data_IF_857568351730
#
_entry.id   IF_857568351730
#
_cell.length_a   1.000
_cell.length_b   1.000
_cell.length_c   1.000
_cell.angle_alpha   90.00
_cell.angle_beta   90.00
_cell.angle_gamma   90.00
#
_symmetry.space_group_name_H-M   'P 1'
#
loop_
_entity.id
_entity.type
_entity.pdbx_description
1 polymer ?
#
# COMPACT_ATOMS: atom_id res chain seq x y z
N UNK A 1 21.54 14.27 1.70
CA UNK A 1 20.99 13.49 2.79
C UNK A 1 21.42 12.04 2.72
N UNK A 2 21.56 11.07 2.07
CA UNK A 2 21.84 9.96 2.32
C UNK A 2 23.31 9.64 2.09
N UNK A 3 24.41 10.60 1.59
CA UNK A 3 25.80 10.11 1.99
C UNK A 3 26.23 10.56 3.33
N UNK A 4 24.80 11.30 4.51
CA UNK A 4 25.15 11.15 5.76
C UNK A 4 24.21 10.27 6.73
N UNK A 5 23.57 9.85 6.45
CA UNK A 5 22.59 8.88 7.12
C UNK A 5 22.94 7.29 6.75
N UNK A 6 22.72 5.84 7.40
CA UNK A 6 23.18 5.11 7.20
C UNK A 6 22.53 4.30 7.56
N UNK A 7 21.03 4.54 7.67
CA UNK A 7 19.85 3.43 8.48
C UNK A 7 19.25 2.90 7.39
N UNK A 8 18.43 1.74 7.82
CA UNK A 8 17.59 1.16 6.82
C UNK A 8 16.45 2.23 6.05
N UNK A 9 15.84 2.63 6.93
CA UNK A 9 14.90 3.28 6.24
C UNK A 9 15.32 5.13 6.91
N UNK A 10 14.84 5.72 5.89
CA UNK A 10 14.93 7.87 5.79
C UNK A 10 13.98 8.28 5.43
N UNK A 11 13.36 8.69 6.17
CA UNK A 11 12.18 9.44 5.47
C UNK A 11 12.21 10.50 5.31
N UNK A 12 12.10 11.38 4.41
CA UNK A 12 12.20 12.98 4.56
C UNK A 12 10.71 13.66 4.11
N UNK A 13 10.02 14.47 5.06
CA UNK A 13 8.67 15.21 5.12
C UNK A 13 8.51 16.37 5.22
N UNK A 14 8.12 17.34 4.94
CA UNK A 14 7.84 18.38 4.85
C UNK A 14 5.71 18.78 5.12
N UNK A 15 6.10 20.11 5.41
CA UNK A 15 4.43 21.07 5.30
C UNK A 15 4.59 22.76 5.12
N UNK A 16 3.72 23.00 4.90
CA UNK A 16 3.93 24.36 5.56
C UNK A 16 3.26 24.57 6.47
N UNK A 17 3.71 25.46 6.90
CA UNK A 17 3.73 25.91 8.58
C UNK A 17 3.82 27.10 8.85
N UNK A 18 2.64 27.62 9.25
CA UNK A 18 2.01 28.89 9.97
C UNK A 18 3.21 29.60 11.05
N UNK A 19 3.84 28.76 11.63
CA UNK A 19 4.57 29.50 12.94
C UNK A 19 5.72 27.84 13.06
N UNK A 20 7.12 28.90 12.85
CA UNK A 20 8.54 27.63 13.29
C UNK A 20 8.53 27.25 14.55
N UNK A 21 7.83 28.22 15.44
CA UNK A 21 7.87 27.78 16.75
C UNK A 21 6.98 26.44 17.20
N UNK A 22 5.94 26.20 16.48
CA UNK A 22 5.52 24.88 16.61
C UNK A 22 6.32 23.17 16.49
N UNK A 23 7.70 23.73 15.44
CA UNK A 23 8.65 22.34 15.72
C UNK A 23 9.19 23.07 16.71
N UNK A 24 9.78 23.76 17.33
CA UNK A 24 10.40 23.11 18.75
C UNK A 24 9.31 22.87 20.13
N UNK A 25 8.17 23.03 19.87
CA UNK A 25 7.27 22.71 21.11
C UNK A 25 6.86 21.24 20.87
N UNK A 26 6.77 20.95 19.91
CA UNK A 26 6.87 19.41 19.21
C UNK A 26 8.28 18.62 19.60
N UNK A 27 9.93 19.31 20.10
CA UNK A 27 10.78 18.52 19.70
C UNK A 27 10.31 17.64 21.19
N UNK A 28 10.67 16.54 21.19
CA UNK A 28 10.12 15.57 22.26
C UNK A 28 12.05 14.52 22.11
N UNK A 29 11.90 14.25 23.15
CA UNK A 29 13.70 13.43 24.05
C UNK A 29 12.90 11.85 24.41
N UNK A 30 13.27 10.59 24.01
CA UNK A 30 12.75 9.41 24.27
C UNK A 30 13.72 8.85 24.87
N UNK A 31 13.89 8.26 26.16
CA UNK A 31 14.55 7.46 27.11
C UNK A 31 16.35 8.06 26.98
N UNK A 32 16.18 9.63 26.98
CA UNK A 32 17.31 10.33 26.63
C UNK A 32 18.75 10.14 26.38
N UNK A 33 17.96 9.29 25.09
CA UNK A 33 18.40 8.56 23.84
C UNK A 33 18.53 9.39 22.55
N UNK A 34 17.43 9.66 22.40
CA UNK A 34 17.15 10.17 21.16
C UNK A 34 16.00 11.36 21.07
N UNK A 35 16.49 12.14 20.50
CA UNK A 35 15.37 13.72 20.51
C UNK A 35 15.02 13.79 18.55
N UNK A 36 14.12 14.31 18.75
CA UNK A 36 13.10 14.22 17.38
C UNK A 36 11.89 14.74 17.65
N UNK A 37 11.05 15.26 16.48
CA UNK A 37 10.25 15.90 16.41
C UNK A 37 8.94 15.63 16.13
N UNK A 38 8.04 15.53 17.07
CA UNK A 38 6.64 15.32 17.17
C UNK A 38 6.01 15.62 15.22
N UNK A 39 5.75 14.60 14.67
CA UNK A 39 5.28 15.51 13.16
C UNK A 39 3.79 15.89 12.95
N UNK A 40 3.22 14.82 13.52
CA UNK A 40 1.86 15.28 13.67
C UNK A 40 1.92 17.05 14.30
N UNK A 41 2.55 16.81 15.88
CA UNK A 41 2.11 17.65 16.80
C UNK A 41 2.60 19.27 16.10
N UNK A 42 3.93 19.01 15.39
CA UNK A 42 4.76 20.22 14.83
C UNK A 42 3.30 21.04 13.96
N UNK A 43 2.19 20.49 13.34
CA UNK A 43 1.42 20.86 12.11
C UNK A 43 1.83 20.07 10.59
N UNK A 44 3.23 19.49 10.52
CA UNK A 44 3.57 19.34 9.21
C UNK A 44 2.51 18.84 8.12
N UNK A 45 1.38 18.30 8.65
CA UNK A 45 0.39 17.39 8.66
C UNK A 45 -0.49 18.31 7.93
N UNK A 46 -1.29 19.55 8.41
CA UNK A 46 -1.90 20.28 8.61
C UNK A 46 -2.25 20.78 6.63
N UNK A 47 -1.50 21.27 6.06
CA UNK A 47 -1.06 22.17 5.07
C UNK A 47 -0.39 21.31 3.95
N UNK A 48 -0.04 21.45 2.50
CA UNK A 48 1.02 21.08 1.69
C UNK A 48 1.92 19.75 1.99
N UNK A 49 1.22 18.87 3.01
CA UNK A 49 2.31 18.00 2.74
C UNK A 49 3.09 17.47 1.95
N UNK A 50 4.54 17.04 1.98
CA UNK A 50 5.37 16.18 1.21
C UNK A 50 6.07 15.06 2.02
N UNK A 51 6.01 14.15 0.76
CA UNK A 51 6.79 13.60 2.00
C UNK A 51 7.72 12.01 0.84
N UNK A 52 9.05 11.88 1.22
CA UNK A 52 9.89 11.12 0.04
C UNK A 52 10.07 10.35 1.22
N UNK A 53 10.14 8.95 0.68
CA UNK A 53 10.49 7.90 1.42
C UNK A 53 12.01 6.91 1.01
N UNK A 54 12.98 6.66 1.29
CA UNK A 54 14.26 6.61 0.89
C UNK A 54 14.12 5.35 1.83
N UNK A 55 14.38 3.80 0.70
CA UNK A 55 14.27 2.87 1.02
C UNK A 55 16.17 2.51 0.92
N UNK A 56 16.43 1.59 2.06
CA UNK A 56 18.15 1.43 1.65
C UNK A 56 18.72 -0.34 1.84
N UNK A 57 19.61 -0.75 0.95
CA UNK A 57 19.42 -1.92 0.99
C UNK A 57 18.73 -3.13 0.71
N UNK A 58 17.73 -2.88 -0.12
CA UNK A 58 16.72 -3.74 -0.65
C UNK A 58 17.26 -4.34 -1.99
N UNK A 59 17.47 -5.89 -1.98
CA UNK A 59 17.71 -6.35 -3.07
C UNK A 59 16.43 -6.22 -4.30
N UNK A 60 16.35 -5.16 -5.42
CA UNK A 60 15.41 -4.98 -5.99
C UNK A 60 15.06 -6.21 -7.06
N UNK A 61 15.94 -7.38 -6.92
CA UNK A 61 15.77 -8.30 -8.02
C UNK A 61 14.89 -9.60 -7.16
N UNK A 62 14.55 -9.25 -5.95
CA UNK A 62 13.51 -9.96 -5.52
C UNK A 62 12.40 -9.59 -4.98
N UNK A 63 12.31 -8.57 -5.58
CA UNK A 63 10.48 -7.72 -5.32
C UNK A 63 9.84 -8.16 -6.37
N UNK A 64 8.44 -7.90 -6.50
CA UNK A 64 7.34 -8.26 -7.15
C UNK A 64 7.54 -7.30 -8.28
N UNK A 65 7.79 -6.28 -8.45
CA UNK A 65 7.98 -5.42 -10.21
C UNK A 65 9.18 -6.12 -10.81
N UNK A 66 10.12 -6.29 -10.47
CA UNK A 66 10.97 -7.28 -11.21
C UNK A 66 10.82 -9.00 -11.46
N UNK A 67 9.97 -9.48 -10.58
CA UNK A 67 9.77 -10.84 -10.96
C UNK A 67 8.38 -11.08 -11.86
N UNK A 68 7.46 -9.76 -12.01
CA UNK A 68 6.67 -9.22 -12.95
C UNK A 68 7.07 -9.14 -14.47
N UNK A 69 8.16 -8.23 -14.24
CA UNK A 69 9.28 -7.74 -15.51
C UNK A 69 9.71 -9.14 -16.16
N UNK A 70 10.28 -9.96 -15.48
CA UNK A 70 10.59 -10.89 -16.04
C UNK A 70 9.83 -12.73 -16.41
N UNK A 71 7.97 -12.16 -15.89
CA UNK A 71 7.34 -12.74 -16.59
C UNK A 71 6.69 -11.96 -17.78
N UNK A 72 6.94 -10.36 -18.39
CA UNK A 72 6.46 -9.63 -19.16
C UNK A 72 4.93 -9.26 -18.55
N UNK A 73 4.60 -9.04 -17.58
CA UNK A 73 3.69 -8.27 -17.05
C UNK A 73 3.92 -6.80 -16.80
N UNK A 74 3.10 -5.96 -17.39
CA UNK A 74 3.58 -4.81 -16.98
C UNK A 74 3.21 -4.10 -15.85
N UNK A 75 3.86 -3.11 -14.53
CA UNK A 75 3.54 -3.54 -13.44
C UNK A 75 3.47 -1.54 -13.47
N UNK A 76 2.76 -0.64 -12.74
CA UNK A 76 2.21 0.33 -12.31
C UNK A 76 2.22 0.34 -10.58
N UNK A 77 2.99 1.39 -10.00
CA UNK A 77 2.92 1.76 -9.20
C UNK A 77 2.48 3.43 -8.48
N UNK A 78 1.33 3.18 -7.97
CA UNK A 78 1.11 4.61 -7.46
C UNK A 78 1.41 5.03 -5.90
N UNK A 79 1.68 6.22 -5.73
CA UNK A 79 1.82 6.95 -4.18
C UNK A 79 3.15 6.07 -3.60
N UNK A 80 2.79 5.60 -1.91
CA UNK A 80 3.86 5.59 -1.22
C UNK A 80 4.52 4.26 -2.01
N UNK A 81 3.79 3.72 -2.46
CA UNK A 81 4.36 2.02 -2.74
C UNK A 81 5.62 2.56 -4.02
N UNK A 82 5.28 3.19 -4.59
CA UNK A 82 6.13 3.93 -5.94
C UNK A 82 7.65 4.30 -5.41
N UNK A 83 7.24 5.52 -4.07
CA UNK A 83 8.37 5.87 -3.49
C UNK A 83 9.63 4.59 -3.02
N UNK A 84 8.89 3.43 -2.58
CA UNK A 84 9.19 2.89 -1.55
C UNK A 84 9.83 1.39 -2.63
N UNK A 85 9.27 1.10 -3.36
CA UNK A 85 9.62 -0.21 -4.67
C UNK A 85 10.59 0.29 -5.88
N UNK A 86 11.45 -0.43 -5.96
CA UNK A 86 12.17 -0.14 -7.62
C UNK A 86 11.18 -1.14 -8.47
N UNK A 87 10.88 0.24 -9.70
CA UNK A 87 9.88 -0.75 -10.82
C UNK A 87 10.48 0.10 -12.04
N UNK A 88 12.07 -0.43 -12.39
CA UNK A 88 12.93 0.72 -13.64
C UNK A 88 12.15 -0.31 -14.92
N UNK A 89 11.17 -0.84 -15.23
CA UNK A 89 10.65 -1.62 -15.91
C UNK A 89 9.12 -0.98 -16.31
N UNK A 90 8.38 -0.69 -15.17
CA UNK A 90 6.76 0.19 -15.38
C UNK A 90 6.88 1.01 -15.18
N UNK A 91 5.71 1.60 -14.62
CA UNK A 91 5.38 3.12 -14.49
C UNK A 91 5.42 3.57 -12.81
N UNK A 92 5.89 4.33 -12.46
CA UNK A 92 5.76 4.71 -11.13
C UNK A 92 4.97 6.12 -11.06
N UNK A 93 4.28 6.34 -10.06
CA UNK A 93 3.74 7.47 -10.07
C UNK A 93 3.64 7.92 -8.05
N UNK A 94 5.21 8.54 -7.86
CA UNK A 94 6.21 8.82 -7.10
C UNK A 94 5.63 10.83 -6.42
N UNK A 95 5.53 10.57 -5.09
CA UNK A 95 5.80 11.55 -3.99
C UNK A 95 3.67 12.27 -4.21
N UNK A 96 3.01 11.00 -4.30
CA UNK A 96 1.72 11.25 -4.27
C UNK A 96 0.84 10.91 -2.84
N UNK A 97 0.52 12.02 -2.09
CA UNK A 97 -0.40 11.54 -0.87
C UNK A 97 -1.84 11.70 -0.66
N UNK A 98 -2.46 12.63 -1.57
CA UNK A 98 -4.28 12.70 -2.15
C UNK A 98 -4.68 11.76 -2.37
N UNK A 99 -5.30 11.16 -1.48
CA UNK A 99 -5.99 9.83 -1.92
C UNK A 99 -6.59 10.33 -3.37
N UNK A 100 -7.36 10.99 -3.50
CA UNK A 100 -8.51 11.64 -4.36
C UNK A 100 -7.82 11.41 -5.65
N UNK A 101 -6.46 11.83 -5.64
CA UNK A 101 -5.64 11.90 -6.90
C UNK A 101 -4.76 10.55 -7.21
N UNK A 102 -4.96 9.78 -6.38
CA UNK A 102 -3.93 8.63 -6.25
C UNK A 102 -5.44 7.64 -6.90
N UNK A 103 -6.49 7.77 -6.41
CA UNK A 103 -7.37 6.80 -7.28
C UNK A 103 -7.98 7.23 -8.48
N UNK A 104 -7.89 8.46 -8.81
CA UNK A 104 -7.64 9.19 -10.23
C UNK A 104 -6.99 8.58 -10.98
N UNK A 105 -5.75 8.45 -10.96
CA UNK A 105 -4.53 8.05 -11.87
C UNK A 105 -4.58 6.74 -11.70
N UNK A 106 -5.20 5.76 -10.63
CA UNK A 106 -5.54 4.74 -10.19
C UNK A 106 -6.34 4.21 -11.97
N UNK A 107 -7.72 5.09 -11.54
CA UNK A 107 -8.73 4.55 -12.99
C UNK A 107 -8.15 4.79 -14.15
N UNK A 108 -7.62 5.53 -14.43
CA UNK A 108 -6.66 5.96 -15.48
C UNK A 108 -5.73 5.23 -16.33
N UNK A 109 -5.19 4.81 -15.57
CA UNK A 109 -4.33 3.41 -15.32
C UNK A 109 -4.95 1.99 -15.79
N UNK A 110 -6.32 1.82 -15.13
CA UNK A 110 -6.16 0.93 -15.27
C UNK A 110 -7.15 0.39 -16.68
N UNK A 111 -7.81 2.04 -17.21
CA UNK A 111 -8.36 1.61 -18.15
C UNK A 111 -7.62 1.94 -19.56
N UNK A 112 -6.09 2.56 -19.31
CA UNK A 112 -5.55 2.49 -20.21
C UNK A 112 -4.64 0.82 -20.19
N UNK A 113 -4.65 0.28 -19.78
CA UNK A 113 -3.79 -0.56 -19.38
C UNK A 113 -4.50 -1.98 -19.89
N UNK A 114 -4.51 -2.76 -21.18
CA UNK A 114 -5.39 -4.02 -21.37
C UNK A 114 -4.88 -4.99 -20.35
N UNK A 115 -3.71 -5.17 -19.61
CA UNK A 115 -2.76 -6.30 -19.07
C UNK A 115 -1.78 -5.40 -18.24
N UNK A 116 -2.05 -5.79 -16.87
CA UNK A 116 -0.97 -4.99 -16.04
C UNK A 116 -1.39 -5.76 -14.40
N UNK A 117 -0.29 -5.33 -13.59
CA UNK A 117 -0.13 -5.36 -12.11
C UNK A 117 -0.43 -3.50 -11.75
N UNK A 118 -1.53 -3.28 -11.27
CA UNK A 118 -1.71 -1.90 -10.34
C UNK A 118 -1.59 -1.83 -8.62
N UNK A 119 -0.64 -1.74 -8.79
CA UNK A 119 -0.23 -1.64 -6.89
C UNK A 119 0.14 -0.20 -6.50
N UNK A 120 -1.13 0.72 -5.34
CA UNK A 120 -1.41 1.80 -4.76
C UNK A 120 -1.11 1.64 -3.31
N UNK A 121 -1.04 2.90 -2.90
CA UNK A 121 -1.31 2.66 -1.45
C UNK A 121 -2.07 4.26 -1.01
N UNK A 122 -2.98 3.93 -0.45
CA UNK A 122 -3.25 5.17 0.10
C UNK A 122 -3.03 5.58 1.73
N UNK A 123 -1.99 6.72 2.12
CA UNK A 123 -1.51 6.88 3.14
C UNK A 123 -2.27 7.51 4.18
N UNK A 124 -3.36 8.35 3.44
CA UNK A 124 -3.76 9.29 4.62
C UNK A 124 -4.78 8.96 5.27
N UNK A 125 -4.85 7.75 5.55
CA UNK A 125 -5.43 6.82 6.36
C UNK A 125 -4.34 6.80 7.85
N UNK A 126 -3.24 6.75 7.34
CA UNK A 126 -2.16 6.18 7.88
C UNK A 126 -1.98 7.93 8.99
N UNK A 127 -1.60 9.36 8.06
CA UNK A 127 -1.38 10.21 8.91
C UNK A 127 -2.57 10.74 9.66
N UNK A 128 -4.17 10.18 9.24
CA UNK A 128 -4.74 10.84 10.32
C UNK A 128 -5.16 10.02 11.45
N UNK A 129 -4.52 8.68 11.50
CA UNK A 129 -4.33 7.61 13.21
C UNK A 129 -2.89 8.47 13.30
N UNK A 130 -2.04 8.69 13.15
CA UNK A 130 -1.07 9.53 13.71
C UNK A 130 -1.26 10.91 14.37
N UNK A 131 -2.08 11.32 13.78
CA UNK A 131 -2.69 12.84 14.14
C UNK A 131 -4.27 12.57 15.06
N UNK A 132 -4.46 11.26 15.58
CA UNK A 132 -5.65 10.86 16.25
C UNK A 132 -6.94 11.76 15.76
N UNK A 133 -7.28 11.96 14.53
CA UNK A 133 -8.22 12.47 13.77
C UNK A 133 -9.01 11.40 13.17
N UNK A 134 -10.00 11.35 14.19
CA UNK A 134 -11.32 10.17 13.49
C UNK A 134 -11.74 10.71 12.82
N UNK A 135 -12.23 12.53 12.45
CA UNK A 135 -12.79 12.91 11.04
C UNK A 135 -12.16 12.52 9.64
N UNK A 136 -11.28 13.17 10.12
CA UNK A 136 -9.83 12.76 8.73
C UNK A 136 -10.15 11.28 8.96
N UNK A 137 -10.10 10.22 9.44
CA UNK A 137 -9.75 8.87 9.06
C UNK A 137 -10.96 8.77 7.99
N UNK A 138 -12.26 9.00 9.30
CA UNK A 138 -13.20 8.33 8.43
C UNK A 138 -13.59 9.26 6.92
N UNK A 139 -13.74 10.43 6.65
CA UNK A 139 -13.15 11.21 5.21
C UNK A 139 -12.57 10.34 4.29
N UNK A 140 -11.47 9.89 4.48
CA UNK A 140 -10.36 9.37 3.57
C UNK A 140 -11.05 7.90 3.51
N UNK A 141 -11.68 7.60 4.25
CA UNK A 141 -12.12 5.78 4.22
C UNK A 141 -13.52 6.51 3.37
N UNK A 142 -14.30 7.15 3.15
CA UNK A 142 -15.37 7.39 2.34
C UNK A 142 -14.79 8.02 1.01
N UNK A 143 -13.84 8.71 0.66
CA UNK A 143 -13.10 8.99 -0.21
C UNK A 143 -12.41 7.84 -0.85
N UNK A 144 -12.02 6.77 -0.43
CA UNK A 144 -11.53 5.36 -1.06
C UNK A 144 -12.85 4.41 -1.66
N UNK A 145 -13.76 4.55 -0.88
CA UNK A 145 -14.99 3.88 -1.10
C UNK A 145 -15.58 4.19 -2.39
N UNK A 146 -16.35 5.61 -2.21
CA UNK A 146 -16.70 5.99 -3.42
C UNK A 146 -16.20 5.77 -4.97
N UNK A 147 -14.35 5.58 -4.74
CA UNK A 147 -13.50 5.38 -6.35
C UNK A 147 -13.32 4.20 -6.06
N UNK A 148 -13.50 2.93 -5.28
CA UNK A 148 -13.13 1.61 -5.63
C UNK A 148 -15.10 1.39 -6.16
N UNK A 149 -15.63 1.73 -5.77
CA UNK A 149 -17.13 1.93 -6.82
C UNK A 149 -17.09 1.68 -8.13
N UNK A 150 -16.61 3.12 -8.58
CA UNK A 150 -15.88 3.16 -9.53
C UNK A 150 -14.93 2.21 -10.81
N UNK A 151 -14.27 1.86 -9.84
CA UNK A 151 -13.06 0.78 -9.94
C UNK A 151 -14.24 -0.34 -10.26
N UNK A 152 -14.45 -0.96 -9.82
CA UNK A 152 -15.21 -2.17 -9.45
C UNK A 152 -16.18 -2.26 -10.97
N UNK A 153 -16.80 -0.80 -11.34
CA UNK A 153 -17.94 -0.97 -12.23
C UNK A 153 -17.12 -0.79 -13.45
N UNK A 154 -15.93 -0.45 -13.84
CA UNK A 154 -14.70 -0.34 -15.18
C UNK A 154 -14.27 -2.20 -15.45
N UNK A 155 -14.12 -2.80 -14.28
CA UNK A 155 -13.81 -4.06 -14.16
C UNK A 155 -14.40 -5.11 -15.14
N UNK A 156 -13.56 -5.89 -15.73
CA UNK A 156 -14.45 -7.04 -16.82
C UNK A 156 -14.23 -8.29 -15.69
N UNK A 157 -14.32 -9.40 -16.10
CA UNK A 157 -14.93 -10.99 -15.22
C UNK A 157 -13.27 -11.36 -15.22
N UNK A 158 -12.73 -11.08 -15.87
CA UNK A 158 -11.02 -11.58 -15.62
C UNK A 158 -10.18 -11.16 -14.67
N UNK A 159 -10.66 -9.14 -14.07
CA UNK A 159 -10.25 -8.81 -13.71
C UNK A 159 -10.17 -9.15 -12.00
N UNK A 160 -9.23 -9.06 -11.45
CA UNK A 160 -8.88 -9.19 -9.95
C UNK A 160 -8.98 -7.92 -9.10
N UNK A 161 -9.32 -7.66 -7.97
CA UNK A 161 -9.37 -6.42 -7.03
C UNK A 161 -8.87 -7.07 -6.03
N UNK A 162 -7.76 -6.60 -5.03
CA UNK A 162 -7.38 -7.05 -3.75
C UNK A 162 -7.40 -5.73 -3.09
N UNK A 163 -8.16 -5.57 -1.96
CA UNK A 163 -8.10 -4.67 -0.86
C UNK A 163 -7.38 -5.07 0.81
N UNK A 164 -6.27 -4.59 1.09
CA UNK A 164 -6.39 -5.23 2.32
C UNK A 164 -5.54 -3.87 3.34
N UNK A 165 -5.37 -3.79 4.50
CA UNK A 165 -4.28 -3.02 5.13
C UNK A 165 -2.61 -3.73 5.89
N UNK A 166 -1.91 -2.95 6.19
CA UNK A 166 -0.52 -3.55 6.19
C UNK A 166 0.08 -3.08 7.90
N UNK A 167 -0.89 -2.34 8.59
CA UNK A 167 -1.11 -2.62 10.27
C UNK A 167 -2.54 -1.64 10.39
N UNK A 168 -2.91 -2.01 11.90
CA UNK A 168 -3.80 -0.72 12.16
C UNK A 168 -3.06 0.56 12.45
N UNK A 169 -3.96 1.59 12.70
CA UNK A 169 -3.33 2.53 13.80
C UNK A 169 -4.90 3.51 14.05
N UNK A 170 -5.27 3.36 15.27
CA UNK A 170 -6.53 3.22 15.60
C UNK A 170 -6.59 5.46 16.30
N UNK A 171 -7.08 5.72 15.99
CA UNK A 171 -7.32 7.52 15.92
C UNK A 171 -7.79 8.04 17.14
N UNK A 172 -8.01 6.74 18.10
CA UNK A 172 -9.03 7.00 19.45
C UNK A 172 -8.36 6.28 20.35
N UNK A 173 -6.70 5.74 19.86
CA UNK A 173 -6.16 4.75 21.25
C UNK A 173 -5.55 5.75 22.19
N UNK A 174 -5.17 6.90 21.97
CA UNK A 174 -4.73 7.91 22.78
C UNK A 174 -3.05 8.15 22.56
N UNK A 175 -2.54 7.96 21.56
CA UNK A 175 -1.30 8.10 21.20
C UNK A 175 -1.17 8.37 19.95
N UNK A 176 -0.18 8.27 19.18
CA UNK A 176 -0.28 8.81 17.61
C UNK A 176 1.04 7.26 17.22
N UNK A 177 1.34 6.37 17.94
CA UNK A 177 1.74 4.92 17.14
C UNK A 177 0.70 4.15 16.66
N UNK A 178 1.51 3.60 15.54
CA UNK A 178 0.59 2.49 15.04
C UNK A 178 0.12 1.02 16.40
N UNK A 179 -0.67 0.40 15.40
CA UNK A 179 -1.19 -0.97 17.01
C UNK A 179 -1.39 -2.27 16.00
N UNK A 180 -1.37 -2.54 16.82
CA UNK A 180 -1.17 -3.96 16.08
C UNK A 180 -2.56 -4.85 16.24
N UNK A 181 -2.89 -4.59 15.26
CA UNK A 181 -4.48 -4.92 14.48
C UNK A 181 -4.94 -6.53 13.75
N UNK A 182 -5.70 -7.24 13.52
CA UNK A 182 -6.01 -7.88 12.34
C UNK A 182 -6.35 -6.74 10.90
N UNK A 183 -5.54 -7.20 10.00
CA UNK A 183 -6.01 -6.07 8.94
C UNK A 183 -7.06 -7.32 7.59
N UNK A 184 -7.89 -6.16 7.54
CA UNK A 184 -8.77 -7.07 6.72
C UNK A 184 -8.33 -7.22 5.11
N UNK A 185 -8.59 -8.42 4.52
CA UNK A 185 -8.30 -8.39 3.12
C UNK A 185 -9.79 -9.24 2.61
N UNK A 186 -10.05 -8.22 1.35
CA UNK A 186 -10.96 -8.20 0.65
C UNK A 186 -10.37 -8.70 -1.00
N UNK A 187 -11.35 -9.98 -1.43
CA UNK A 187 -10.38 -9.94 -2.58
C UNK A 187 -11.95 -9.93 -3.61
N UNK A 188 -11.84 -9.26 -4.67
CA UNK A 188 -13.12 -9.64 -6.07
C UNK A 188 -13.11 -9.27 -6.86
N UNK A 189 -14.04 -10.42 -7.78
CA UNK A 189 -13.38 -10.89 -9.11
C UNK A 189 -15.09 -10.82 -9.70
N UNK A 190 -15.44 -10.46 -10.43
CA UNK A 190 -16.73 -10.35 -11.09
C UNK A 190 -17.06 -11.89 -11.44
N UNK A 191 -17.96 -12.18 -11.38
CA UNK A 191 -18.46 -13.90 -11.32
C UNK A 191 -17.87 -14.72 -10.40
N UNK A 192 -17.60 -14.29 -9.31
CA UNK A 192 -16.92 -15.29 -8.40
C UNK A 192 -18.12 -15.81 -7.69
N UNK A 193 -18.10 -16.83 -7.90
CA UNK A 193 -18.95 -17.72 -7.25
C UNK A 193 -18.86 -18.22 -5.81
N UNK A 194 -19.88 -17.45 -4.68
CA UNK A 194 -19.09 -17.77 -3.21
C UNK A 194 -19.37 -19.01 -2.94
N UNK A 195 -17.98 -19.67 -2.16
CA UNK A 195 -17.84 -20.83 -1.52
C UNK A 195 -18.75 -20.42 -0.21
N UNK A 196 -19.32 -21.13 0.45
CA UNK A 196 -20.23 -20.73 1.68
C UNK A 196 -19.23 -20.68 2.77
N UNK A 197 -18.36 -19.22 3.27
CA UNK A 197 -18.34 -18.97 4.53
C UNK A 197 -18.58 -17.81 4.72
N UNK A 198 -19.58 -17.14 4.96
CA UNK A 198 -19.80 -15.64 5.71
C UNK A 198 -20.05 -14.44 5.35
N UNK A 199 -21.06 -14.08 4.82
CA UNK A 199 -21.23 -12.70 4.49
C UNK A 199 -20.46 -11.90 3.47
N UNK A 200 -21.75 -11.69 2.43
CA UNK A 200 -21.72 -10.80 0.92
C UNK A 200 -22.07 -9.79 1.44
N UNK A 201 -21.53 -8.82 0.49
CA UNK A 201 -21.45 -8.44 -1.07
C UNK A 201 -20.31 -9.04 -2.01
N UNK A 202 -19.67 -10.07 -2.92
CA UNK A 202 -18.93 -9.80 -3.57
C UNK A 202 -17.44 -9.87 -3.02
N UNK A 203 -17.09 -9.39 -2.17
CA UNK A 203 -16.11 -9.91 -1.66
C UNK A 203 -15.55 -11.11 -0.66
N UNK A 204 -14.37 -11.43 -0.86
CA UNK A 204 -14.11 -12.45 -0.04
C UNK A 204 -13.36 -12.14 1.11
N UNK A 205 -14.13 -11.90 2.46
CA UNK A 205 -13.16 -11.18 3.88
C UNK A 205 -12.26 -12.40 4.46
N UNK A 206 -10.63 -12.26 4.38
CA UNK A 206 -10.14 -13.11 5.26
C UNK A 206 -9.24 -12.03 6.10
N UNK A 207 -9.71 -12.78 7.65
CA UNK A 207 -9.02 -12.46 8.40
C UNK A 207 -7.75 -13.08 8.89
N UNK A 208 -6.39 -12.63 8.34
CA UNK A 208 -4.78 -13.32 8.10
C UNK A 208 -4.11 -12.58 8.63
N UNK A 209 -3.32 -13.42 9.85
CA UNK A 209 -1.98 -12.57 10.35
C UNK A 209 -1.15 -12.89 8.85
N UNK A 210 -0.71 -11.89 7.88
CA UNK A 210 0.41 -11.86 7.19
C UNK A 210 0.08 -13.27 5.96
N UNK A 211 -1.21 -12.92 4.90
CA UNK A 211 -1.07 -13.67 3.85
C UNK A 211 0.56 -13.54 2.84
N UNK A 212 0.80 -14.88 2.97
CA UNK A 212 2.32 -15.00 1.84
C UNK A 212 1.42 -15.31 0.81
N UNK A 213 2.02 -14.31 -0.77
CA UNK A 213 1.52 -14.73 -1.57
C UNK A 213 2.77 -15.19 -2.01
N UNK A 214 2.61 -16.78 -2.07
CA UNK A 214 3.31 -17.84 -2.43
C UNK A 214 3.88 -18.10 -3.59
N UNK A 215 5.04 -17.68 -4.54
CA UNK A 215 5.57 -17.49 -5.72
C UNK A 215 6.57 -18.77 -5.01
N UNK A 216 6.74 -20.02 -5.01
CA UNK A 216 7.07 -20.88 -4.41
C UNK A 216 8.43 -20.36 -3.91
N UNK A 217 9.98 -19.75 -3.91
CA UNK A 217 11.05 -20.65 -3.43
C UNK A 217 11.48 -20.10 -2.02
N UNK A 218 11.61 -20.58 -0.92
CA UNK A 218 12.33 -20.25 0.74
C UNK A 218 13.60 -19.58 0.27
N UNK A 219 13.72 -18.23 1.09
CA UNK A 219 14.95 -17.98 1.71
C UNK A 219 14.46 -17.29 2.81
N UNK A 220 15.80 -17.16 3.82
CA UNK A 220 15.58 -16.84 5.00
C UNK A 220 15.81 -14.99 5.57
N UNK A 221 15.53 -14.20 5.96
CA UNK A 221 15.85 -13.23 6.81
C UNK A 221 16.00 -11.79 6.08
N UNK A 222 14.45 -11.26 6.34
CA UNK A 222 14.58 -9.32 6.06
C UNK A 222 13.26 -9.19 6.51
N UNK A 223 13.45 -8.04 6.89
CA UNK A 223 12.26 -7.29 7.48
C UNK A 223 10.95 -7.30 6.13
N UNK A 224 9.69 -7.43 7.32
CA UNK A 224 8.52 -7.13 6.05
C UNK A 224 7.79 -5.71 6.32
N UNK A 225 8.14 -5.95 4.76
CA UNK A 225 7.70 -4.89 3.75
C UNK A 225 6.40 -5.08 3.85
N UNK A 226 5.34 -4.24 3.92
CA UNK A 226 3.86 -4.41 3.77
C UNK A 226 3.09 -3.29 3.15
N UNK A 227 2.41 -4.16 1.89
CA UNK A 227 1.56 -3.78 0.92
C UNK A 227 0.14 -3.67 0.94
N UNK A 228 -0.13 -2.72 -0.03
CA UNK A 228 -1.70 -2.80 -0.26
C UNK A 228 -1.74 -3.79 -1.84
N UNK A 229 -2.09 -4.35 -2.10
CA UNK A 229 -2.42 -5.53 -2.82
C UNK A 229 -2.71 -4.92 -4.59
N UNK A 230 -2.87 -5.49 -5.53
CA UNK A 230 -2.45 -5.59 -6.78
C UNK A 230 -3.78 -5.51 -7.26
N UNK A 231 -4.63 -4.77 -8.22
CA UNK A 231 -5.18 -5.50 -9.33
C UNK A 231 -4.25 -5.86 -10.75
N UNK A 232 -4.67 -7.23 -10.88
CA UNK A 232 -3.92 -8.13 -11.72
C UNK A 232 -5.27 -8.43 -12.90
N UNK A 233 -4.33 -8.18 -14.14
CA UNK A 233 -4.85 -8.07 -15.35
C UNK A 233 -4.55 -9.18 -16.78
N UNK A 234 -5.17 -10.42 -17.02
CA UNK A 234 -4.31 -11.63 -17.06
C UNK A 234 -2.45 -11.59 -17.16
N UNK A 235 -2.53 -12.55 -16.99
CA UNK A 235 -1.53 -14.12 -18.19
C UNK A 235 -2.25 -15.35 -18.00
N UNK A 236 -2.57 -16.19 -18.87
CA UNK A 236 -3.36 -17.59 -19.29
C UNK A 236 -2.49 -18.39 -18.56
N UNK A 237 -2.54 -18.34 -17.64
CA UNK A 237 -2.07 -19.91 -17.04
C UNK A 237 -3.17 -21.29 -17.04
N UNK A 238 -2.82 -22.22 -18.25
CA UNK A 238 -4.11 -23.21 -18.62
C UNK A 238 -3.44 -24.23 -17.16
N UNK A 239 -4.46 -24.57 -16.35
CA UNK A 239 -4.80 -25.42 -15.29
C UNK A 239 -5.06 -27.08 -15.86
N UNK A 240 -3.55 -27.63 -16.42
CA UNK A 240 -4.40 -28.77 -16.72
C UNK A 240 -4.70 -29.66 -15.45
N UNK A 241 -6.00 -30.21 -15.28
CA UNK A 241 -6.94 -30.94 -14.44
C UNK A 241 -6.11 -32.22 -13.87
N UNK A 242 -5.74 -32.68 -15.05
CA UNK A 242 -5.50 -34.19 -15.42
C UNK A 242 -4.40 -34.70 -15.19
N UNK A 243 -3.36 -34.67 -14.90
CA UNK A 243 -1.95 -34.94 -15.14
C UNK A 243 -1.20 -36.04 -14.23
N UNK A 244 -2.25 -36.97 -14.54
CA UNK A 244 -1.92 -38.75 -14.38
C UNK A 244 -0.99 -39.24 -15.90
N UNK A 245 -0.11 -38.80 -15.69
CA UNK A 245 0.94 -39.74 -16.89
C UNK A 245 1.28 -40.82 -16.33
N UNK A 246 0.73 -42.45 -16.79
CA UNK A 246 1.18 -43.54 -16.71
C UNK A 246 2.66 -43.18 -17.95
N UNK A 247 3.56 -44.38 -17.62
CA UNK A 247 4.94 -44.25 -17.99
C UNK A 247 4.87 -45.09 -19.66
N UNK A 248 6.00 -44.86 -20.13
CA UNK A 248 6.54 -45.71 -20.01
C UNK A 248 8.38 -45.95 -19.40
#
# INVERSE_FOLDING_TARGET
MREQVQVGRVITFGGLLTDSQRILDAAESKEGRFIGINAPRSGAYDNGFQVVHMGYGVDEKVQVPQKLYEAGVPTVLVGKVADIVSNPYGVSWQNLVDSQRIMDITLDEFNTHPTAFICINIQETDLAGHAEDVARYAERLQVVDRNLARLVEAMQPDDCLVVMADHGNDPTIGHSHHTREVVPVLVYQQGLVHSNSVYAPRFLMWGLPCVNFSVRHRHKNGPLFSFLPPVCRRHPMSIDPTGLHPGP
#
